data_IF_887189124203
#
_entry.id   IF_887189124203
#
_cell.length_a   1.000
_cell.length_b   1.000
_cell.length_c   1.000
_cell.angle_alpha   90.00
_cell.angle_beta   90.00
_cell.angle_gamma   90.00
#
_symmetry.space_group_name_H-M   'P 1'
#
loop_
_entity.id
_entity.type
_entity.pdbx_description
1 polymer ?
#
# COMPACT_ATOMS: atom_id res chain seq x y z
N UNK A 1 39.08 -42.24 -46.03
CA UNK A 1 38.90 -42.07 -44.98
C UNK A 1 37.73 -41.82 -44.17
N UNK A 2 37.04 -42.45 -43.02
CA UNK A 2 35.90 -42.83 -42.93
C UNK A 2 35.82 -42.29 -41.16
N UNK A 3 35.12 -40.54 -41.57
CA UNK A 3 35.02 -40.40 -40.21
C UNK A 3 34.12 -40.84 -39.02
N UNK A 4 33.93 -41.35 -38.19
CA UNK A 4 33.44 -41.53 -37.22
C UNK A 4 32.72 -40.88 -36.44
N UNK A 5 31.54 -40.18 -36.72
CA UNK A 5 30.53 -39.47 -35.56
C UNK A 5 30.01 -40.19 -34.49
N UNK A 6 30.30 -40.29 -33.36
CA UNK A 6 30.31 -40.91 -32.11
C UNK A 6 28.58 -39.80 -31.38
N UNK A 7 27.55 -41.05 -31.34
CA UNK A 7 26.72 -39.47 -30.77
C UNK A 7 26.53 -40.19 -29.47
N UNK A 8 26.49 -39.40 -28.35
CA UNK A 8 26.49 -40.01 -26.97
C UNK A 8 25.25 -39.37 -26.72
N UNK A 9 24.25 -40.41 -26.27
CA UNK A 9 23.27 -40.37 -25.70
C UNK A 9 23.02 -39.96 -24.02
N UNK A 10 22.92 -38.97 -23.67
CA UNK A 10 22.44 -38.80 -22.19
C UNK A 10 21.17 -38.92 -22.02
N UNK A 11 21.24 -40.06 -21.20
CA UNK A 11 19.68 -40.31 -20.23
C UNK A 11 19.48 -39.22 -19.44
N UNK A 12 19.14 -38.70 -19.26
CA UNK A 12 18.54 -37.42 -18.66
C UNK A 12 17.29 -38.39 -17.86
N UNK A 13 17.74 -39.14 -16.77
CA UNK A 13 16.81 -39.39 -15.71
C UNK A 13 16.36 -38.15 -15.13
N UNK A 14 15.24 -37.84 -15.80
CA UNK A 14 14.39 -36.49 -15.07
C UNK A 14 13.14 -36.95 -13.88
N UNK A 15 13.51 -36.81 -13.10
CA UNK A 15 12.43 -36.45 -11.95
C UNK A 15 11.28 -35.83 -12.27
N UNK A 16 10.59 -36.54 -12.40
CA UNK A 16 9.32 -35.57 -13.00
C UNK A 16 8.86 -34.95 -11.47
N UNK A 17 9.03 -34.33 -10.80
CA UNK A 17 8.04 -33.87 -10.20
C UNK A 17 7.05 -32.72 -10.78
N UNK A 18 5.80 -33.34 -10.94
CA UNK A 18 4.60 -32.86 -11.47
C UNK A 18 4.53 -31.11 -10.80
N UNK A 19 5.44 -29.95 -11.55
CA UNK A 19 4.93 -28.70 -11.27
C UNK A 19 3.76 -28.89 -12.38
N UNK A 20 2.69 -28.33 -11.51
CA UNK A 20 1.53 -28.16 -11.80
C UNK A 20 2.32 -26.39 -12.95
N UNK A 21 2.08 -26.87 -14.11
CA UNK A 21 2.04 -25.50 -15.35
C UNK A 21 1.29 -24.17 -14.91
N UNK A 22 1.66 -23.35 -14.35
CA UNK A 22 0.82 -22.02 -14.36
C UNK A 22 -0.39 -21.93 -15.19
N UNK A 23 -1.27 -21.54 -14.99
CA UNK A 23 -1.69 -21.02 -16.10
C UNK A 23 -1.96 -19.49 -16.66
N UNK A 24 -1.46 -19.64 -18.31
CA UNK A 24 -0.48 -18.48 -18.89
C UNK A 24 -2.23 -17.92 -19.51
N UNK A 25 -1.92 -16.53 -19.32
CA UNK A 25 -3.43 -16.02 -20.09
C UNK A 25 -2.54 -15.66 -21.10
N UNK A 26 -3.71 -15.82 -22.29
CA UNK A 26 -3.60 -15.46 -23.86
C UNK A 26 -2.36 -14.53 -24.30
N UNK A 27 -1.96 -13.54 -22.97
CA UNK A 27 -0.56 -12.43 -23.03
C UNK A 27 0.29 -12.66 -22.66
N UNK A 28 0.29 -14.28 -22.33
CA UNK A 28 1.49 -14.57 -21.83
C UNK A 28 1.94 -14.26 -20.70
N UNK A 29 0.82 -13.40 -19.91
CA UNK A 29 1.20 -13.01 -18.06
C UNK A 29 0.88 -14.58 -17.10
N UNK A 30 1.21 -14.78 -15.90
CA UNK A 30 0.35 -15.31 -15.27
C UNK A 30 -0.68 -15.21 -14.67
N UNK A 31 -1.71 -15.92 -14.66
CA UNK A 31 -2.78 -15.94 -14.00
C UNK A 31 -3.31 -16.16 -12.68
N UNK A 32 -3.50 -15.58 -11.56
CA UNK A 32 -4.10 -15.93 -10.20
C UNK A 32 -5.52 -16.12 -10.56
N UNK A 33 -5.48 -17.78 -10.88
CA UNK A 33 -7.27 -18.31 -10.49
C UNK A 33 -7.70 -18.41 -9.00
N UNK A 34 -8.79 -17.44 -9.00
CA UNK A 34 -9.86 -17.43 -7.57
C UNK A 34 -10.80 -18.01 -7.37
N UNK A 35 -11.35 -19.43 -8.84
CA UNK A 35 -12.46 -20.08 -8.58
C UNK A 35 -12.29 -21.45 -8.26
N UNK A 36 -10.50 -21.84 -9.21
CA UNK A 36 -10.70 -22.96 -8.81
C UNK A 36 -9.23 -23.16 -8.04
N UNK A 37 -9.63 -24.80 -7.56
CA UNK A 37 -8.66 -25.03 -6.81
C UNK A 37 -7.80 -24.24 -5.97
N UNK A 38 -8.91 -23.38 -4.96
CA UNK A 38 -8.59 -22.57 -3.70
C UNK A 38 -8.90 -23.70 -2.80
N UNK A 39 -7.83 -23.63 -1.72
CA UNK A 39 -8.16 -24.33 -0.70
C UNK A 39 -8.53 -23.24 0.20
N UNK A 40 -9.68 -23.44 1.36
CA UNK A 40 -10.12 -22.53 2.56
C UNK A 40 -9.33 -22.75 4.01
N UNK A 41 -8.76 -21.78 4.34
CA UNK A 41 -8.01 -22.07 5.15
C UNK A 41 -8.80 -21.46 6.43
N UNK A 42 -8.21 -21.16 7.86
CA UNK A 42 -8.68 -20.76 9.14
C UNK A 42 -7.82 -19.30 9.14
N UNK A 43 -6.92 -19.58 9.21
CA UNK A 43 -6.23 -18.21 9.10
C UNK A 43 -4.94 -18.72 8.11
N UNK A 44 -4.26 -17.23 7.72
CA UNK A 44 -3.13 -17.08 6.89
C UNK A 44 -2.13 -16.73 8.14
N UNK A 45 -1.17 -16.84 8.15
CA UNK A 45 0.39 -17.13 9.23
C UNK A 45 1.24 -15.93 8.83
N UNK A 46 1.41 -15.05 9.91
CA UNK A 46 2.40 -13.85 9.76
C UNK A 46 3.86 -14.18 9.71
N UNK A 47 4.03 -15.43 9.84
CA UNK A 47 5.30 -15.93 9.76
C UNK A 47 5.61 -16.33 8.17
N UNK A 48 4.63 -16.80 7.47
CA UNK A 48 5.01 -17.23 5.88
C UNK A 48 5.16 -15.47 5.58
N UNK A 49 4.91 -14.73 5.65
CA UNK A 49 4.95 -13.47 5.08
C UNK A 49 6.16 -12.28 5.88
N UNK A 50 6.34 -12.58 6.62
CA UNK A 50 7.71 -11.96 7.22
C UNK A 50 8.35 -12.56 8.09
N UNK A 51 9.52 -12.29 7.80
CA UNK A 51 11.22 -13.14 8.41
C UNK A 51 10.92 -12.44 9.91
N UNK A 52 10.80 -11.46 10.34
CA UNK A 52 11.17 -11.11 11.96
C UNK A 52 9.83 -9.81 11.89
N UNK A 53 9.41 -10.20 12.98
CA UNK A 53 8.62 -8.84 14.34
C UNK A 53 9.30 -8.23 15.36
N UNK A 54 8.99 -6.99 14.96
CA UNK A 54 9.96 -5.91 16.21
C UNK A 54 8.46 -5.19 16.68
N UNK A 55 8.63 -5.04 17.94
CA UNK A 55 7.73 -3.73 18.18
C UNK A 55 8.97 -2.98 19.11
N UNK A 56 8.28 -1.67 18.82
CA UNK A 56 9.19 0.04 19.13
C UNK A 56 8.44 0.39 19.15
N UNK A 57 8.31 0.99 20.93
CA UNK A 57 7.70 1.79 21.96
C UNK A 57 8.19 2.89 21.42
N UNK A 58 7.19 4.23 21.16
CA UNK A 58 7.79 5.24 20.40
C UNK A 58 8.00 6.25 22.18
N UNK A 59 9.19 6.78 22.31
CA UNK A 59 9.14 7.91 23.02
C UNK A 59 8.40 9.09 23.27
N UNK A 60 7.70 9.05 24.37
CA UNK A 60 6.75 10.41 24.06
C UNK A 60 7.63 11.33 25.13
N UNK A 61 7.83 12.70 24.72
CA UNK A 61 8.05 13.79 25.88
C UNK A 61 7.13 15.24 25.39
N UNK A 62 7.19 16.26 25.96
CA UNK A 62 6.77 17.36 25.68
C UNK A 62 6.83 17.61 24.48
N UNK A 63 7.43 17.78 23.54
CA UNK A 63 8.05 18.07 22.19
C UNK A 63 7.31 16.45 21.30
N UNK A 64 6.90 15.71 21.17
CA UNK A 64 6.54 14.33 20.66
C UNK A 64 5.58 13.25 21.48
N UNK A 65 4.45 14.08 21.76
CA UNK A 65 3.23 13.55 21.94
C UNK A 65 2.48 13.68 21.09
N UNK A 66 2.03 12.24 20.64
CA UNK A 66 1.58 11.82 19.67
C UNK A 66 -0.16 11.38 19.48
N UNK A 67 -1.06 11.93 19.14
CA UNK A 67 -2.48 11.78 19.46
C UNK A 67 -3.37 11.02 17.92
N UNK A 68 -2.73 11.54 17.02
CA UNK A 68 -3.53 10.93 15.78
C UNK A 68 -2.55 11.03 14.86
N UNK A 69 -2.00 9.46 14.48
CA UNK A 69 -1.36 9.17 13.34
C UNK A 69 -2.07 9.11 12.30
N UNK A 70 -1.67 10.36 11.08
CA UNK A 70 -2.42 10.40 9.43
C UNK A 70 -0.95 9.09 8.40
N UNK A 71 0.16 9.49 8.92
CA UNK A 71 1.14 8.60 7.93
C UNK A 71 2.27 8.43 8.39
N UNK A 72 2.95 6.94 7.91
CA UNK A 72 4.22 6.64 8.48
C UNK A 72 4.59 6.33 7.92
N UNK A 73 6.12 6.25 7.52
CA UNK A 73 6.74 5.67 7.11
C UNK A 73 8.48 5.66 7.84
N UNK A 74 8.60 3.67 7.72
CA UNK A 74 9.75 3.52 8.69
C UNK A 74 10.81 3.19 7.22
N UNK A 75 12.19 3.11 7.72
CA UNK A 75 12.86 3.13 7.00
C UNK A 75 14.20 2.14 7.53
N UNK A 76 15.43 2.31 7.50
CA UNK A 76 16.81 1.09 8.00
C UNK A 76 17.20 2.08 8.98
N UNK A 77 17.03 3.21 9.36
CA UNK A 77 17.29 3.86 10.46
C UNK A 77 16.56 4.76 11.29
N UNK A 78 15.06 5.07 10.85
CA UNK A 78 14.34 6.15 11.47
C UNK A 78 12.69 5.56 10.70
N UNK A 79 12.37 6.40 12.21
CA UNK A 79 10.65 6.27 11.74
C UNK A 79 9.91 7.79 11.73
N UNK A 80 9.41 7.86 10.62
CA UNK A 80 8.95 9.14 10.48
C UNK A 80 7.40 9.16 10.05
N UNK A 81 6.74 9.95 11.65
CA UNK A 81 5.38 10.10 11.81
C UNK A 81 5.02 11.85 11.58
N UNK A 82 3.83 11.59 10.35
CA UNK A 82 2.87 12.40 10.06
C UNK A 82 2.07 12.76 11.37
N UNK A 83 1.81 13.47 12.44
CA UNK A 83 0.95 13.62 13.48
C UNK A 83 -0.31 15.12 12.95
N UNK A 84 -0.93 14.52 12.04
CA UNK A 84 -2.32 14.97 11.68
C UNK A 84 -2.59 16.51 11.96
N UNK A 85 -2.46 16.63 13.16
CA UNK A 85 -3.09 18.06 13.75
C UNK A 85 -2.00 19.25 13.67
N UNK A 86 -0.55 18.91 13.81
CA UNK A 86 0.17 19.82 14.01
C UNK A 86 1.20 19.82 12.61
N UNK A 87 0.84 18.86 11.54
CA UNK A 87 1.36 19.30 10.67
C UNK A 87 3.09 19.65 10.61
N UNK A 88 3.23 19.40 11.64
CA UNK A 88 5.25 18.47 11.31
C UNK A 88 5.37 17.31 11.21
N UNK A 89 6.64 16.57 10.81
CA UNK A 89 6.86 15.00 10.61
C UNK A 89 7.82 14.64 11.92
N UNK A 90 7.64 13.97 12.61
CA UNK A 90 8.02 13.72 13.96
C UNK A 90 9.08 12.00 13.36
N UNK A 91 10.25 12.66 13.34
CA UNK A 91 11.66 11.67 13.61
C UNK A 91 11.83 10.89 14.52
N UNK A 92 11.83 9.45 14.59
CA UNK A 92 12.21 8.60 15.94
C UNK A 92 13.65 8.17 15.18
N UNK A 93 14.20 7.12 16.11
CA UNK A 93 15.24 6.17 15.75
C UNK A 93 14.42 5.22 15.75
N UNK A 94 15.30 3.85 14.95
CA UNK A 94 14.46 2.62 14.77
C UNK A 94 14.36 1.74 16.54
N UNK A 95 14.78 2.46 17.30
CA UNK A 95 14.70 1.94 18.58
C UNK A 95 13.95 2.96 19.26
N UNK A 96 13.06 3.78 18.71
CA UNK A 96 11.65 4.29 18.96
C UNK A 96 12.12 5.91 19.87
N UNK A 97 13.40 6.21 19.98
CA UNK A 97 13.65 7.01 20.57
C UNK A 97 13.54 8.56 19.79
N UNK A 98 12.41 9.28 20.49
CA UNK A 98 12.60 10.75 19.78
C UNK A 98 13.76 11.77 19.53
N UNK A 99 14.13 12.00 18.06
CA UNK A 99 15.13 12.75 17.82
C UNK A 99 15.10 14.33 17.57
N UNK A 100 14.16 14.65 16.54
CA UNK A 100 13.25 16.06 16.27
C UNK A 100 12.26 16.02 15.70
N UNK A 101 11.82 17.26 15.13
CA UNK A 101 10.51 17.31 14.28
C UNK A 101 11.44 17.99 13.13
N UNK A 102 10.43 17.79 11.99
CA UNK A 102 11.21 19.18 10.57
C UNK A 102 9.92 19.10 10.38
N UNK A 103 10.16 20.44 9.51
CA UNK A 103 9.04 21.45 9.22
C UNK A 103 8.97 22.85 9.77
N UNK A 104 7.98 23.73 9.71
CA UNK A 104 8.03 24.85 10.08
C UNK A 104 6.33 25.75 9.66
N UNK A 105 5.38 25.78 10.61
CA UNK A 105 4.40 26.49 10.31
C UNK A 105 4.19 27.79 10.26
N UNK A 106 4.02 28.64 9.18
CA UNK A 106 3.87 29.63 9.00
C UNK A 106 3.84 30.20 7.14
N UNK A 107 4.06 31.51 7.21
CA UNK A 107 4.50 32.02 5.89
C UNK A 107 6.21 32.57 5.36
N UNK A 108 7.21 32.70 6.31
CA UNK A 108 8.25 32.64 5.65
C UNK A 108 8.93 32.00 5.06
N UNK A 109 9.99 32.04 4.57
CA UNK A 109 11.25 31.12 3.59
C UNK A 109 11.15 30.05 4.43
N UNK A 110 10.94 28.69 3.62
CA UNK A 110 10.75 27.33 4.54
C UNK A 110 10.10 26.95 5.28
N UNK A 111 8.92 28.19 5.21
CA UNK A 111 7.53 27.63 6.26
C UNK A 111 6.17 27.23 5.13
N UNK A 112 5.23 26.83 5.37
CA UNK A 112 3.91 25.90 4.97
C UNK A 112 2.90 26.49 5.97
N UNK A 113 1.54 26.71 5.73
CA UNK A 113 0.58 26.77 5.94
C UNK A 113 -0.57 25.49 5.77
N UNK A 114 -0.09 24.91 4.81
CA UNK A 114 -1.27 23.91 4.31
C UNK A 114 -0.65 22.60 4.13
N UNK A 115 -0.47 21.68 4.30
CA UNK A 115 0.53 20.51 4.46
C UNK A 115 -0.97 19.24 3.54
N UNK A 116 0.03 18.46 2.84
CA UNK A 116 -0.86 17.18 2.28
C UNK A 116 0.07 16.17 2.51
N UNK A 117 1.19 15.69 2.54
CA UNK A 117 2.00 14.10 2.64
C UNK A 117 3.51 14.53 2.57
N UNK A 118 4.17 14.42 2.99
CA UNK A 118 5.55 13.69 3.23
C UNK A 118 6.47 12.68 2.16
N UNK A 119 7.41 12.56 1.95
CA UNK A 119 8.55 11.51 1.30
C UNK A 119 9.55 11.94 1.87
N UNK A 120 10.29 10.53 2.49
CA UNK A 120 11.56 10.99 2.63
C UNK A 120 12.47 9.43 1.91
N UNK A 121 13.71 10.50 1.90
CA UNK A 121 14.61 10.29 1.20
C UNK A 121 15.83 9.69 1.91
N UNK A 122 16.32 8.48 2.22
CA UNK A 122 17.42 8.60 3.28
C UNK A 122 18.74 8.22 2.26
N UNK A 123 18.87 8.29 1.65
CA UNK A 123 20.23 7.91 0.92
C UNK A 123 20.71 9.43 0.38
N UNK A 124 19.62 10.65 0.74
CA UNK A 124 20.04 11.98 0.30
C UNK A 124 19.92 12.19 1.67
N UNK A 125 19.60 12.03 2.46
CA UNK A 125 19.31 12.68 4.25
C UNK A 125 18.24 14.12 3.80
N UNK A 126 17.33 13.85 2.72
CA UNK A 126 16.18 14.61 2.72
C UNK A 126 14.66 14.22 3.32
N UNK A 127 13.53 14.93 3.30
CA UNK A 127 12.68 15.20 3.65
C UNK A 127 11.78 15.96 2.87
N UNK A 128 10.75 15.42 1.88
CA UNK A 128 9.86 16.13 1.04
C UNK A 128 8.81 16.45 1.79
N UNK A 129 8.70 18.29 1.76
CA UNK A 129 7.45 17.96 2.63
C UNK A 129 6.38 19.15 1.38
N UNK A 130 5.13 17.91 1.08
CA UNK A 130 3.68 18.79 -0.03
C UNK A 130 3.29 19.84 0.67
N UNK A 131 3.72 20.78 0.28
CA UNK A 131 2.04 21.99 0.36
C UNK A 131 1.54 22.33 -0.69
N UNK A 132 -0.05 22.56 -0.15
CA UNK A 132 -1.00 23.58 -1.53
C UNK A 132 -0.62 24.25 -1.91
N UNK A 133 0.28 25.85 -1.24
CA UNK A 133 0.35 26.72 -1.61
C UNK A 133 1.86 26.69 -1.74
N UNK A 134 3.04 25.98 -1.50
CA UNK A 134 3.96 26.08 -1.40
C UNK A 134 5.03 25.45 -2.51
N UNK A 135 4.41 24.50 -3.09
CA UNK A 135 4.75 23.39 -3.57
C UNK A 135 5.64 22.28 -2.84
N UNK A 136 6.64 21.97 -3.23
CA UNK A 136 7.77 21.07 -2.56
C UNK A 136 8.72 21.45 -1.65
N UNK A 137 8.51 21.68 -0.03
CA UNK A 137 9.90 22.02 0.35
C UNK A 137 10.80 20.94 1.13
N UNK A 138 11.80 21.19 0.49
CA UNK A 138 12.89 19.64 0.76
C UNK A 138 13.67 20.80 2.73
N UNK A 139 14.05 19.53 3.19
CA UNK A 139 14.26 20.09 4.83
C UNK A 139 15.59 18.81 4.51
N UNK A 140 16.61 18.77 5.56
CA UNK A 140 17.73 17.68 5.88
C UNK A 140 16.94 17.22 7.23
N UNK A 141 17.66 16.36 7.51
CA UNK A 141 17.16 15.02 8.80
C UNK A 141 17.16 16.23 10.33
N UNK A 142 17.58 17.06 9.96
CA UNK A 142 17.83 17.71 11.40
C UNK A 142 17.01 19.14 11.36
N UNK A 143 15.87 19.29 10.01
CA UNK A 143 14.82 20.01 10.08
C UNK A 143 15.49 21.56 9.53
N UNK A 144 16.84 21.65 8.95
CA UNK A 144 16.81 22.52 8.17
C UNK A 144 16.55 23.13 6.64
N UNK A 145 15.85 23.63 6.72
CA UNK A 145 15.35 24.36 5.25
C UNK A 145 16.79 24.47 3.96
N UNK A 146 16.55 23.41 3.06
CA UNK A 146 17.05 23.75 1.76
C UNK A 146 17.18 24.15 1.05
N UNK A 147 16.07 23.79 0.45
CA UNK A 147 15.29 24.56 -0.85
C UNK A 147 13.64 24.42 -1.12
N UNK A 148 12.62 24.89 -2.03
CA UNK A 148 11.33 25.14 -2.08
C UNK A 148 11.13 25.19 -3.81
N UNK A 149 10.68 23.92 -4.41
CA UNK A 149 9.93 23.62 -5.48
C UNK A 149 9.02 24.12 -5.82
N UNK A 150 8.77 25.19 -6.46
CA UNK A 150 7.21 26.37 -7.04
C UNK A 150 6.55 25.70 -7.93
N UNK A 151 7.26 24.81 -8.94
CA UNK A 151 6.68 24.89 -9.83
C UNK A 151 5.55 23.24 -9.79
N UNK A 152 5.59 22.68 -8.66
CA UNK A 152 5.07 21.64 -8.25
C UNK A 152 3.38 21.38 -8.47
N UNK A 153 2.89 22.53 -8.18
CA UNK A 153 1.73 22.66 -8.23
C UNK A 153 0.79 22.87 -9.68
N UNK A 154 1.69 23.68 -10.33
CA UNK A 154 1.39 23.89 -11.98
C UNK A 154 1.23 22.28 -12.24
N UNK A 155 2.51 21.82 -12.34
CA UNK A 155 2.78 20.46 -12.83
C UNK A 155 1.48 19.76 -12.26
N UNK A 156 0.84 19.34 -11.62
CA UNK A 156 0.03 18.61 -10.80
C UNK A 156 -1.61 19.20 -11.15
N UNK A 157 -1.68 20.17 -11.38
CA UNK A 157 -2.98 20.38 -11.51
C UNK A 157 -2.97 21.38 -10.08
N UNK A 158 -4.39 22.20 -10.16
CA UNK A 158 -4.63 23.03 -8.65
C UNK A 158 -5.66 22.38 -7.85
N UNK A 159 -6.06 21.32 -8.32
CA UNK A 159 -7.25 20.55 -7.83
C UNK A 159 -6.69 18.90 -7.70
N UNK A 160 -5.70 18.48 -7.77
CA UNK A 160 -4.70 17.01 -7.98
C UNK A 160 -4.27 17.13 -6.12
N UNK A 161 -4.89 15.83 -5.78
CA UNK A 161 -4.20 15.43 -4.19
C UNK A 161 -3.37 14.64 -4.64
N UNK A 162 -1.62 14.48 -3.69
CA UNK A 162 -1.11 13.36 -3.81
C UNK A 162 -1.27 12.96 -2.54
N UNK A 163 -1.94 11.43 -3.13
CA UNK A 163 -2.29 10.65 -1.91
C UNK A 163 -1.06 9.60 -1.59
N UNK A 164 -0.65 9.52 -2.73
CA UNK A 164 0.97 8.32 -1.90
C UNK A 164 1.74 8.38 -2.57
N UNK A 165 3.51 8.61 -1.96
CA UNK A 165 4.48 9.23 -2.76
C UNK A 165 5.42 7.70 -2.70
N UNK A 166 6.12 7.99 -3.65
CA UNK A 166 6.87 7.05 -3.90
C UNK A 166 8.48 7.05 -4.47
N UNK A 167 9.78 6.53 -4.00
CA UNK A 167 10.99 7.08 -4.52
C UNK A 167 11.71 5.40 -4.82
N UNK A 168 11.73 5.29 -6.43
CA UNK A 168 11.95 3.75 -6.87
C UNK A 168 13.19 4.44 -7.99
N UNK A 169 14.24 3.68 -7.85
CA UNK A 169 15.51 3.91 -8.56
C UNK A 169 16.03 5.71 -8.96
N UNK A 170 16.38 6.33 -7.88
CA UNK A 170 16.12 7.79 -8.21
C UNK A 170 14.61 8.65 -8.66
N UNK A 171 14.05 7.45 -9.06
CA UNK A 171 12.88 7.88 -10.27
C UNK A 171 11.86 8.51 -9.08
N UNK A 172 10.92 9.52 -8.90
CA UNK A 172 10.05 9.98 -8.17
C UNK A 172 8.50 9.64 -8.77
N UNK A 173 8.03 8.49 -8.03
CA UNK A 173 5.81 8.20 -8.30
C UNK A 173 5.62 9.41 -7.63
N UNK A 174 4.30 9.89 -7.92
CA UNK A 174 3.13 9.79 -7.18
C UNK A 174 1.82 9.38 -8.10
N UNK A 175 1.01 8.93 -6.98
CA UNK A 175 -0.09 8.34 -7.28
C UNK A 175 -1.12 9.51 -6.92
N UNK A 176 -1.44 10.61 -7.91
CA UNK A 176 -1.98 11.49 -8.24
C UNK A 176 -3.38 11.41 -8.13
N UNK A 177 -4.73 11.74 -6.82
CA UNK A 177 -5.84 11.97 -7.43
C UNK A 177 -6.09 13.10 -7.72
N UNK A 178 -6.78 12.95 -9.12
CA UNK A 178 -6.85 14.21 -10.06
C UNK A 178 -8.81 14.36 -9.41
N UNK A 179 -8.71 15.33 -8.67
CA UNK A 179 -9.93 15.37 -8.05
C UNK A 179 -10.72 17.05 -9.27
N UNK A 180 -9.69 17.43 -9.75
CA UNK A 180 -10.65 18.73 -10.80
C UNK A 180 -11.54 18.23 -11.83
N UNK A 181 -12.07 17.03 -11.51
CA UNK A 181 -12.52 16.58 -12.50
C UNK A 181 -14.10 17.08 -12.96
N UNK A 182 -14.36 18.45 -11.99
CA UNK A 182 -15.91 18.56 -11.97
C UNK A 182 -16.57 19.56 -12.44
N UNK A 183 -15.87 20.03 -14.12
CA UNK A 183 -16.84 20.76 -14.79
C UNK A 183 -16.35 21.14 -16.31
N UNK A 184 -15.07 20.60 -16.43
CA UNK A 184 -14.14 20.86 -17.91
C UNK A 184 -13.08 19.90 -18.35
N UNK A 185 -13.53 18.51 -18.27
CA UNK A 185 -12.45 17.73 -18.15
C UNK A 185 -11.69 17.64 -19.36
N UNK A 186 -10.81 18.17 -19.52
CA UNK A 186 -10.09 17.38 -21.00
C UNK A 186 -9.42 16.03 -20.96
N UNK A 187 -9.90 15.20 -22.21
CA UNK A 187 -8.94 14.04 -22.26
C UNK A 187 -7.27 13.62 -21.98
N UNK A 188 -6.82 14.65 -21.93
CA UNK A 188 -5.67 14.84 -21.07
C UNK A 188 -5.32 14.40 -19.79
N UNK A 189 -6.15 15.22 -19.36
CA UNK A 189 -6.20 15.08 -17.31
C UNK A 189 -7.02 13.68 -16.91
N UNK A 190 -7.15 12.88 -17.87
CA UNK A 190 -7.66 11.57 -17.14
C UNK A 190 -6.27 10.45 -16.86
N UNK A 191 -5.69 11.14 -16.31
CA UNK A 191 -4.21 10.22 -15.44
C UNK A 191 -3.90 9.88 -13.88
N UNK A 192 -3.90 8.71 -13.49
CA UNK A 192 -3.70 8.41 -12.63
C UNK A 192 -2.07 8.72 -12.00
N UNK A 193 -1.10 8.01 -12.24
CA UNK A 193 0.01 8.21 -11.93
C UNK A 193 0.80 9.41 -12.69
N UNK A 194 1.86 9.79 -12.28
CA UNK A 194 3.24 11.04 -13.01
C UNK A 194 4.56 10.09 -12.71
N UNK A 195 5.55 10.19 -13.16
CA UNK A 195 6.96 9.53 -13.14
C UNK A 195 7.43 10.99 -13.18
N UNK A 196 8.69 11.78 -12.29
CA UNK A 196 8.82 12.84 -12.11
C UNK A 196 10.56 12.34 -11.81
N UNK A 197 11.38 13.80 -12.43
CA UNK A 197 12.96 13.61 -11.94
C UNK A 197 13.10 13.95 -10.94
N UNK A 198 14.50 13.97 -10.54
CA UNK A 198 14.76 14.41 -9.57
C UNK A 198 14.81 15.94 -8.86
N UNK A 199 14.22 16.76 -10.10
CA UNK A 199 13.57 17.95 -9.91
C UNK A 199 12.13 18.53 -10.16
N UNK A 200 11.33 17.29 -9.36
CA UNK A 200 10.09 16.83 -9.43
C UNK A 200 9.65 17.53 -11.10
N UNK A 201 10.43 17.77 -11.91
CA UNK A 201 9.45 18.41 -13.11
C UNK A 201 9.09 16.42 -13.86
N UNK A 202 7.42 16.60 -14.46
CA UNK A 202 7.20 15.91 -15.22
C UNK A 202 7.45 15.21 -15.92
N UNK A 203 7.78 13.50 -16.07
CA UNK A 203 8.41 13.21 -17.10
C UNK A 203 7.40 11.98 -18.24
N UNK A 204 6.36 11.60 -17.61
CA UNK A 204 5.18 10.70 -17.95
C UNK A 204 4.03 11.07 -17.32
N UNK A 205 2.98 10.99 -17.68
CA UNK A 205 1.62 10.92 -16.96
C UNK A 205 1.19 9.43 -17.74
N UNK A 206 0.44 8.53 -16.50
CA UNK A 206 -0.05 7.09 -16.82
C UNK A 206 -1.50 6.74 -16.71
N UNK A 207 -2.17 6.75 -17.51
CA UNK A 207 -4.14 6.68 -17.91
C UNK A 207 -4.05 5.11 -17.03
N UNK A 208 -5.05 4.93 -16.34
CA UNK A 208 -5.94 3.81 -16.14
C UNK A 208 -5.57 2.72 -17.50
N UNK A 209 -5.47 1.73 -17.84
CA UNK A 209 -5.36 1.02 -18.99
C UNK A 209 -6.97 0.61 -19.64
N UNK A 210 -7.94 0.46 -18.71
CA UNK A 210 -9.11 0.47 -18.86
C UNK A 210 -10.15 1.58 -19.65
N UNK A 211 -9.13 2.72 -19.08
CA UNK A 211 -9.68 4.16 -19.15
C UNK A 211 -9.94 4.53 -20.99
N UNK A 212 -8.28 3.75 -21.40
CA UNK A 212 -7.79 4.13 -22.91
C UNK A 212 -8.32 3.90 -24.03
N UNK A 213 -9.14 4.94 -24.87
CA UNK A 213 -10.10 4.47 -25.96
C UNK A 213 -11.63 4.51 -25.61
N UNK A 214 -11.66 5.01 -24.31
CA UNK A 214 -13.41 5.12 -23.42
C UNK A 214 -13.55 6.76 -22.33
N UNK A 215 -12.23 7.45 -22.80
CA UNK A 215 -11.92 8.86 -22.41
C UNK A 215 -13.14 9.86 -22.42
N UNK A 216 -13.82 9.85 -23.41
CA UNK A 216 -15.38 10.57 -23.95
C UNK A 216 -16.24 9.62 -23.17
N UNK A 217 -16.53 8.96 -22.64
CA UNK A 217 -17.62 8.36 -22.48
C UNK A 217 -16.90 8.13 -20.76
N UNK A 218 -16.12 8.09 -19.79
CA UNK A 218 -15.61 8.19 -18.90
C UNK A 218 -16.11 9.59 -18.50
N UNK A 219 -15.42 10.32 -18.79
CA UNK A 219 -15.68 12.01 -18.76
C UNK A 219 -17.16 12.48 -18.78
N UNK A 220 -18.34 11.82 -19.54
CA UNK A 220 -19.64 11.79 -19.45
C UNK A 220 -20.11 10.91 -18.26
N UNK A 221 -19.79 9.93 -17.94
CA UNK A 221 -20.30 9.52 -16.75
C UNK A 221 -19.73 10.23 -15.21
N UNK A 222 -18.91 10.67 -15.52
CA UNK A 222 -18.07 11.67 -14.20
C UNK A 222 -18.41 12.59 -14.57
N UNK A 223 -19.17 13.78 -15.25
CA UNK A 223 -19.78 14.37 -14.97
C UNK A 223 -21.34 14.89 -14.60
N UNK A 224 -21.84 13.38 -14.87
CA UNK A 224 -23.25 12.79 -13.77
C UNK A 224 -23.11 12.45 -12.55
N UNK A 225 -21.62 11.89 -11.79
CA UNK A 225 -21.49 11.77 -10.41
C UNK A 225 -21.25 12.83 -9.28
N UNK A 226 -21.80 12.39 -8.16
CA UNK A 226 -21.71 12.88 -7.00
C UNK A 226 -20.00 12.97 -6.63
N UNK A 227 -19.44 14.39 -6.84
CA UNK A 227 -17.97 14.46 -6.61
C UNK A 227 -17.26 13.61 -5.78
N UNK A 228 -17.96 13.17 -4.32
CA UNK A 228 -17.25 12.58 -3.53
C UNK A 228 -16.71 10.94 -4.22
N UNK A 229 -18.00 10.69 -5.20
CA UNK A 229 -17.62 9.37 -5.62
C UNK A 229 -16.68 9.20 -6.62
N UNK A 230 -16.51 10.01 -7.49
CA UNK A 230 -15.48 10.08 -8.43
C UNK A 230 -13.78 10.54 -7.68
N UNK A 231 -14.04 10.72 -6.30
CA UNK A 231 -12.68 10.92 -5.52
C UNK A 231 -12.45 9.60 -4.75
N UNK A 232 -13.53 8.57 -4.34
CA UNK A 232 -13.50 7.26 -3.40
C UNK A 232 -12.90 6.27 -4.91
N UNK A 233 -13.48 6.33 -6.29
CA UNK A 233 -12.95 5.50 -6.94
C UNK A 233 -11.46 5.56 -7.34
N UNK A 234 -10.80 6.88 -7.32
CA UNK A 234 -9.48 6.94 -7.48
C UNK A 234 -8.50 6.57 -6.75
N UNK A 235 -9.03 6.55 -5.26
CA UNK A 235 -8.54 6.18 -3.76
C UNK A 235 -8.30 5.09 -3.82
N UNK A 236 -9.01 3.90 -4.48
CA UNK A 236 -9.07 2.79 -4.35
C UNK A 236 -7.84 2.26 -5.44
N UNK A 237 -6.60 3.42 -5.84
CA UNK A 237 -5.97 2.05 -6.60
C UNK A 237 -4.83 1.93 -5.31
N UNK A 238 -4.67 0.42 -5.46
CA UNK A 238 -3.52 -0.62 -4.78
C UNK A 238 -2.43 -0.20 -5.26
N UNK A 239 -1.36 0.55 -4.72
CA UNK A 239 0.29 0.49 -4.79
C UNK A 239 0.68 0.13 -4.09
N UNK A 240 1.88 -0.64 -4.32
CA UNK A 240 3.29 -1.12 -3.59
C UNK A 240 4.38 -0.94 -4.11
N UNK A 241 5.00 -0.92 -3.17
CA UNK A 241 6.94 -1.36 -3.77
C UNK A 241 7.31 -2.55 -2.95
N UNK A 242 8.05 -3.24 -3.85
CA UNK A 242 8.76 -4.65 -3.37
C UNK A 242 10.00 -4.74 -4.27
N UNK A 243 11.17 -5.15 -3.33
CA UNK A 243 12.61 -4.98 -3.98
C UNK A 243 12.73 -4.21 -4.98
N UNK A 244 12.38 -2.75 -5.05
CA UNK A 244 12.67 -1.89 -5.86
C UNK A 244 11.84 -1.83 -6.75
N UNK A 245 10.65 -2.36 -6.96
CA UNK A 245 9.44 -2.53 -7.94
C UNK A 245 8.40 -1.83 -7.42
N UNK A 246 7.86 -1.25 -8.38
CA UNK A 246 6.90 -0.17 -7.86
C UNK A 246 5.63 -1.12 -9.26
N UNK A 247 4.74 -1.58 -8.26
CA UNK A 247 3.61 -2.11 -8.84
C UNK A 247 2.03 -1.63 -8.59
N UNK A 248 0.93 -1.60 -8.93
CA UNK A 248 -0.27 -1.33 -8.65
C UNK A 248 -1.63 -2.08 -9.29
N UNK A 249 -2.56 -2.01 -8.62
CA UNK A 249 -4.00 -2.75 -9.20
C UNK A 249 -4.95 -1.48 -9.46
N UNK A 250 -5.37 -1.13 -10.46
CA UNK A 250 -6.65 -0.23 -10.62
C UNK A 250 -7.57 -1.03 -9.84
N UNK A 251 -8.94 -0.19 -9.40
CA UNK A 251 -9.92 -1.01 -8.63
C UNK A 251 -10.87 -2.02 -9.64
N UNK A 252 -10.61 -1.32 -10.79
CA UNK A 252 -11.79 -1.50 -12.45
C UNK A 252 -10.71 -2.60 -13.23
N UNK A 253 -9.89 -2.69 -12.38
CA UNK A 253 -9.03 -3.97 -13.71
C UNK A 253 -9.13 -5.51 -12.61
N UNK A 254 -8.72 -5.98 -14.05
CA UNK A 254 -8.62 -7.74 -13.24
C UNK A 254 -6.63 -7.71 -13.83
N UNK A 255 -5.81 -6.77 -13.39
CA UNK A 255 -4.43 -6.80 -13.87
C UNK A 255 -3.86 -6.47 -12.59
N UNK A 256 -2.89 -6.51 -12.29
CA UNK A 256 -1.71 -6.19 -11.65
C UNK A 256 -0.55 -5.52 -12.08
N UNK A 257 -0.35 -4.33 -12.83
CA UNK A 257 0.57 -3.68 -13.36
C UNK A 257 1.95 -3.69 -12.54
N UNK A 258 3.30 -3.65 -13.05
CA UNK A 258 4.14 -3.21 -13.01
C UNK A 258 4.98 -2.23 -13.59
N UNK A 259 5.78 -1.74 -13.12
CA UNK A 259 6.25 0.05 -13.69
C UNK A 259 7.65 -0.70 -14.02
N UNK A 260 7.97 -0.53 -15.46
CA UNK A 260 9.31 -1.03 -16.09
C UNK A 260 9.95 0.42 -16.60
N UNK A 261 11.52 0.61 -15.44
CA UNK A 261 12.29 1.85 -15.14
C UNK A 261 12.44 1.94 -16.90
N UNK A 262 13.27 0.96 -17.15
CA UNK A 262 13.73 0.90 -18.40
C UNK A 262 13.30 1.35 -19.74
N UNK A 263 11.52 1.11 -20.01
CA UNK A 263 11.11 1.63 -20.52
C UNK A 263 10.20 2.76 -20.49
N UNK A 264 10.02 3.05 -19.14
CA UNK A 264 9.49 4.01 -18.37
C UNK A 264 7.91 3.80 -18.53
N UNK A 265 7.18 2.23 -18.57
CA UNK A 265 5.93 1.90 -18.67
C UNK A 265 5.08 1.40 -17.94
N UNK A 266 3.93 1.02 -17.94
CA UNK A 266 3.35 0.40 -16.76
C UNK A 266 3.09 -0.87 -17.93
N UNK A 267 3.52 -1.97 -17.25
CA UNK A 267 3.56 -3.51 -17.85
C UNK A 267 2.33 -4.55 -16.91
N UNK A 268 1.70 -5.26 -17.78
CA UNK A 268 0.91 -6.54 -16.99
C UNK A 268 2.03 -7.32 -16.24
N UNK A 269 1.65 -7.31 -14.94
CA UNK A 269 2.59 -8.50 -14.18
C UNK A 269 1.60 -10.10 -13.65
N UNK A 270 0.74 -9.88 -13.59
CA UNK A 270 -0.49 -10.70 -13.32
C UNK A 270 -1.86 -10.35 -13.81
N UNK A 271 -2.69 -11.25 -14.27
CA UNK A 271 -4.21 -10.96 -14.55
C UNK A 271 -5.11 -12.12 -13.36
N UNK A 272 -6.08 -11.55 -12.78
CA UNK A 272 -6.97 -12.23 -12.20
C UNK A 272 -8.05 -12.66 -12.84
N UNK A 273 -8.06 -14.16 -12.33
CA UNK A 273 -9.33 -13.91 -12.50
C UNK A 273 -10.58 -14.94 -11.50
N UNK A 274 -11.63 -14.39 -11.59
CA UNK A 274 -12.66 -15.22 -10.91
C UNK A 274 -13.85 -15.21 -11.63
N UNK A 275 -14.66 -16.29 -10.94
CA UNK A 275 -16.01 -16.55 -11.47
C UNK A 275 -17.41 -15.64 -11.13
N UNK A 276 -16.74 -14.91 -9.79
CA UNK A 276 -17.79 -14.22 -8.88
C UNK A 276 -18.21 -13.08 -9.74
N UNK A 277 -19.20 -12.46 -9.21
CA UNK A 277 -20.21 -11.59 -10.33
C UNK A 277 -19.26 -10.03 -9.54
N UNK A 278 -18.75 -9.48 -10.46
CA UNK A 278 -18.08 -8.29 -10.14
C UNK A 278 -18.88 -7.00 -10.46
N UNK A 279 -18.48 -6.16 -9.57
CA UNK A 279 -19.37 -4.77 -10.63
C UNK A 279 -18.27 -4.11 -11.26
N UNK A 280 -18.90 -3.61 -12.57
CA UNK A 280 -18.50 -2.60 -13.17
C UNK A 280 -18.84 -1.39 -12.76
N UNK A 281 -18.16 -0.64 -13.77
CA UNK A 281 -17.71 0.75 -13.07
C UNK A 281 -19.34 1.97 -12.69
N UNK A 282 -20.36 1.44 -13.73
CA UNK A 282 -21.74 1.67 -13.03
C UNK A 282 -22.09 1.09 -11.88
N UNK A 283 -22.17 -0.03 -11.47
CA UNK A 283 -22.27 -0.56 -10.22
C UNK A 283 -21.67 -0.06 -8.97
N UNK A 284 -20.53 0.05 -9.09
CA UNK A 284 -19.01 1.08 -8.09
C UNK A 284 -19.89 2.39 -8.06
N UNK A 285 -20.46 3.01 -9.11
CA UNK A 285 -20.90 4.13 -8.77
C UNK A 285 -22.24 4.02 -7.97
N UNK A 286 -23.40 3.13 -8.48
CA UNK A 286 -24.57 2.47 -7.71
C UNK A 286 -23.90 2.04 -6.68
N UNK A 287 -23.04 1.40 -5.70
CA UNK A 287 -22.32 1.39 -4.40
C UNK A 287 -22.13 2.28 -3.96
N UNK A 288 -22.25 3.78 -4.31
CA UNK A 288 -22.67 5.53 -3.23
C UNK A 288 -23.02 5.81 -3.27
N UNK A 289 -23.93 5.34 -4.56
CA UNK A 289 -25.89 5.84 -4.41
C UNK A 289 -26.17 5.18 -3.88
N UNK A 290 -26.94 3.53 -4.18
CA UNK A 290 -27.74 3.01 -3.52
C UNK A 290 -27.58 1.66 -2.38
N UNK A 291 -26.01 2.06 -2.11
CA UNK A 291 -25.58 0.68 -1.42
C UNK A 291 -25.44 -0.58 -1.64
N UNK A 292 -25.91 -0.89 -3.24
CA UNK A 292 -25.68 -1.80 -3.79
C UNK A 292 -24.82 -2.97 -4.02
N UNK A 293 -23.75 -2.21 -4.31
CA UNK A 293 -22.50 -2.45 -4.39
C UNK A 293 -21.97 -3.54 -3.56
N UNK A 294 -22.10 -3.32 -2.42
CA UNK A 294 -21.72 -5.09 -1.18
C UNK A 294 -22.01 -6.45 -2.33
N UNK A 295 -23.09 -6.22 -2.63
CA UNK A 295 -23.63 -7.51 -3.66
C UNK A 295 -22.23 -7.88 -4.33
N UNK A 296 -21.44 -6.94 -4.85
CA UNK A 296 -20.59 -7.36 -5.70
C UNK A 296 -18.95 -7.96 -5.01
N UNK A 297 -18.20 -8.69 -5.93
CA UNK A 297 -16.78 -8.89 -5.40
C UNK A 297 -16.25 -7.75 -5.90
N UNK A 298 -14.94 -7.38 -4.82
CA UNK A 298 -13.91 -6.28 -5.39
C UNK A 298 -12.97 -6.73 -4.53
N UNK A 299 -11.72 -6.50 -5.86
CA UNK A 299 -10.33 -6.58 -5.05
C UNK A 299 -10.04 -5.51 -4.71
N UNK A 300 -9.84 -4.52 -4.01
CA UNK A 300 -9.40 -3.59 -3.78
C UNK A 300 -7.81 -3.39 -3.15
N UNK A 301 -7.25 -4.33 -2.74
CA UNK A 301 -5.60 -3.98 -2.27
C UNK A 301 -5.07 -5.20 -2.67
N UNK A 302 -3.68 -5.09 -2.96
CA UNK A 302 -2.97 -6.54 -2.82
C UNK A 302 -1.41 -6.41 -1.92
N UNK A 303 -0.55 -7.08 -2.05
CA UNK A 303 0.18 -6.96 -0.98
C UNK A 303 1.18 -8.47 -1.40
N UNK A 304 2.49 -7.70 -2.24
CA UNK A 304 3.39 -8.80 -3.24
C UNK A 304 4.56 -8.98 -1.85
N UNK A 305 5.01 -10.44 -1.31
CA UNK A 305 6.23 -10.61 -0.65
C UNK A 305 7.03 -11.47 -1.65
N UNK A 306 7.97 -12.31 -0.43
CA UNK A 306 8.79 -13.07 -2.16
C UNK A 306 8.38 -14.27 -2.29
N UNK A 307 7.31 -14.72 -1.49
CA UNK A 307 6.84 -16.37 -1.94
C UNK A 307 5.61 -15.88 -2.57
N UNK A 308 4.72 -14.83 -1.76
CA UNK A 308 3.32 -14.98 -1.89
C UNK A 308 2.91 -13.70 -2.37
N UNK A 309 1.52 -13.44 -2.69
CA UNK A 309 1.03 -12.12 -3.57
C UNK A 309 -0.80 -12.75 -2.47
N UNK A 310 -1.09 -11.59 -1.51
CA UNK A 310 -1.51 -11.22 -0.98
C UNK A 310 -3.07 -10.95 -1.87
N UNK A 311 -4.44 -11.20 -1.96
CA UNK A 311 -5.16 -9.88 -2.63
C UNK A 311 -5.91 -10.00 -1.56
N UNK A 312 -6.75 -8.49 -1.51
CA UNK A 312 -7.49 -8.40 -0.44
C UNK A 312 -8.87 -8.06 -0.87
N UNK A 313 -10.29 -8.48 -0.80
CA UNK A 313 -11.47 -7.99 -1.60
C UNK A 313 -12.37 -8.44 -0.37
N UNK A 314 -13.88 -8.26 -1.05
CA UNK A 314 -15.29 -7.98 0.23
C UNK A 314 -16.11 -8.18 -1.00
N UNK A 315 -17.02 -8.73 -0.31
CA UNK A 315 -18.50 -8.95 -0.83
C UNK A 315 -19.53 -9.29 0.24
N UNK A 316 -20.72 -8.05 0.54
CA UNK A 316 -20.93 -7.79 1.51
C UNK A 316 -20.14 -7.41 2.82
N UNK A 317 -20.81 -7.63 3.91
CA UNK A 317 -19.69 -7.53 4.84
C UNK A 317 -18.43 -8.96 4.70
N UNK A 318 -17.88 -9.77 4.02
CA UNK A 318 -17.04 -10.56 4.08
C UNK A 318 -15.76 -10.44 3.37
N UNK A 319 -14.84 -10.71 4.12
CA UNK A 319 -13.35 -9.55 3.74
C UNK A 319 -12.98 -11.34 3.32
N UNK A 320 -12.15 -11.07 1.90
CA UNK A 320 -11.57 -12.39 1.45
C UNK A 320 -9.82 -12.06 1.29
N UNK A 321 -9.33 -12.65 2.01
CA UNK A 321 -8.04 -12.60 1.77
C UNK A 321 -7.29 -14.11 0.87
N UNK A 322 -6.93 -13.53 -0.40
CA UNK A 322 -6.43 -14.68 -0.93
C UNK A 322 -4.96 -14.72 -0.74
N UNK A 323 -3.96 -15.65 -0.70
CA UNK A 323 -2.84 -15.48 -0.47
C UNK A 323 -2.48 -16.73 -1.88
N UNK A 324 -2.03 -15.87 -2.68
CA UNK A 324 -1.39 -16.89 -3.92
C UNK A 324 -0.01 -17.35 -3.85
N UNK A 325 0.79 -18.45 -3.96
CA UNK A 325 2.20 -19.23 -3.88
C UNK A 325 2.39 -19.04 -5.26
N UNK A 326 3.52 -17.97 -5.34
CA UNK A 326 4.43 -18.08 -6.49
C UNK A 326 5.48 -18.89 -6.89
N UNK A 327 5.21 -19.83 -6.43
CA UNK A 327 6.36 -21.33 -6.39
C UNK A 327 5.29 -21.98 -7.06
N UNK A 328 4.38 -22.59 -6.98
CA UNK A 328 3.81 -23.62 -7.26
C UNK A 328 2.21 -23.30 -8.02
N UNK A 329 1.52 -22.17 -7.85
CA UNK A 329 0.84 -21.46 -8.43
C UNK A 329 -0.84 -21.67 -7.15
N UNK A 330 -0.55 -21.89 -6.95
CA UNK A 330 -1.82 -22.52 -5.31
C UNK A 330 -2.39 -21.51 -4.65
N UNK A 331 -3.54 -21.24 -4.63
CA UNK A 331 -3.98 -20.18 -3.65
C UNK A 331 -4.69 -20.67 -2.53
N UNK A 332 -4.69 -20.48 -1.36
CA UNK A 332 -5.65 -20.18 -0.25
C UNK A 332 -6.42 -19.16 -0.11
N UNK A 333 -7.25 -19.26 0.59
CA UNK A 333 -8.53 -18.29 1.10
C UNK A 333 -9.04 -18.26 2.27
N UNK A 334 -8.73 -17.17 3.18
CA UNK A 334 -9.00 -17.02 4.42
C UNK A 334 -10.77 -16.01 4.48
N UNK A 335 -11.31 -16.49 5.27
CA UNK A 335 -12.59 -14.99 5.02
C UNK A 335 -12.73 -14.90 6.56
N UNK A 336 -13.25 -13.98 6.45
CA UNK A 336 -13.39 -12.83 7.83
C UNK A 336 -14.79 -12.18 7.44
N UNK A 337 -15.28 -11.89 9.03
CA UNK A 337 -16.03 -10.63 8.79
C UNK A 337 -15.47 -9.60 9.03
N UNK A 338 -15.99 -8.40 8.40
CA UNK A 338 -15.30 -6.98 8.85
C UNK A 338 -15.38 -6.50 10.30
N UNK A 339 -14.09 -6.33 10.11
CA UNK A 339 -14.48 -5.40 11.70
C UNK A 339 -15.06 -4.03 11.97
N UNK A 340 -15.30 -3.75 10.88
CA UNK A 340 -15.85 -2.41 10.46
C UNK A 340 -17.29 -2.52 9.98
N UNK A 341 -18.29 -2.93 10.30
CA UNK A 341 -19.95 -2.40 9.67
C UNK A 341 -19.84 -1.07 9.11
N UNK A 342 -21.07 -1.41 8.21
CA UNK A 342 -21.55 0.30 8.05
C UNK A 342 -22.35 1.65 9.05
N UNK A 343 -22.49 0.92 9.95
CA UNK A 343 -23.24 1.74 10.85
C UNK A 343 -22.16 2.41 11.96
N UNK A 344 -20.61 1.41 11.82
CA UNK A 344 -20.01 2.35 12.81
C UNK A 344 -19.22 3.43 12.04
N UNK A 345 -19.71 3.92 10.67
CA UNK A 345 -18.81 5.06 9.96
C UNK A 345 -19.45 4.64 9.49
N UNK A 346 -19.07 7.50 9.30
CA UNK A 346 -20.10 7.54 7.86
C UNK A 346 -19.85 7.14 6.50
N UNK A 347 -21.17 6.87 5.86
CA UNK A 347 -21.03 6.12 4.42
C UNK A 347 -20.04 6.26 3.59
N UNK A 348 -19.94 7.47 3.42
CA UNK A 348 -18.46 8.30 2.72
C UNK A 348 -17.25 7.77 3.22
N UNK A 349 -16.96 7.31 4.35
CA UNK A 349 -15.66 6.94 4.83
C UNK A 349 -15.38 5.72 5.32
N UNK A 350 -16.58 4.60 4.93
CA UNK A 350 -16.54 2.81 4.90
C UNK A 350 -15.57 2.06 4.28
N UNK A 351 -15.64 2.95 2.44
CA UNK A 351 -14.77 1.71 1.96
C UNK A 351 -13.46 1.67 2.52
N UNK A 352 -12.86 3.33 3.01
CA UNK A 352 -11.42 3.52 3.33
C UNK A 352 -10.78 2.91 4.51
N UNK A 353 -11.78 2.68 5.49
CA UNK A 353 -11.60 2.28 6.60
C UNK A 353 -11.49 0.72 6.76
N UNK A 354 -12.60 0.69 6.19
CA UNK A 354 -12.11 -1.42 5.28
C UNK A 354 -10.97 -1.77 5.37
N UNK A 355 -10.56 -0.84 4.23
CA UNK A 355 -9.55 -1.34 3.15
C UNK A 355 -8.36 -1.34 4.42
N UNK A 356 -8.48 -0.33 5.00
CA UNK A 356 -7.03 -0.42 5.87
C UNK A 356 -7.12 -1.34 7.09
N UNK A 357 -8.08 -1.54 7.45
CA UNK A 357 -8.25 -2.72 8.15
C UNK A 357 -8.94 -4.07 8.50
N UNK A 358 -8.59 -4.35 7.24
CA UNK A 358 -9.25 -6.11 6.72
C UNK A 358 -7.84 -6.49 5.97
N UNK A 359 -7.09 -6.22 5.81
CA UNK A 359 -5.59 -7.12 5.40
C UNK A 359 -5.29 -7.86 7.39
N UNK A 360 -5.57 -8.63 7.72
CA UNK A 360 -5.53 -9.40 9.02
C UNK A 360 -4.80 -10.57 8.64
N UNK A 361 -3.31 -11.04 9.52
CA UNK A 361 -2.73 -12.32 9.36
C UNK A 361 -2.83 -12.41 10.71
N UNK A 362 -2.82 -13.92 11.67
CA UNK A 362 -2.85 -14.57 12.35
C UNK A 362 -1.02 -14.48 13.01
N UNK A 363 -0.72 -14.06 14.14
CA UNK A 363 0.51 -13.25 14.37
C UNK A 363 1.12 -14.10 15.11
N UNK A 364 1.78 -15.32 14.49
CA UNK A 364 2.40 -16.42 15.24
C UNK A 364 3.95 -16.54 15.56
N UNK A 365 3.95 -15.11 15.41
CA UNK A 365 5.60 -14.76 15.83
C UNK A 365 5.29 -13.74 17.12
N UNK A 366 4.03 -12.69 17.45
CA UNK A 366 4.30 -12.39 18.59
C UNK A 366 3.03 -12.60 19.30
N UNK A 367 1.45 -13.06 18.52
CA UNK A 367 0.56 -13.30 19.43
C UNK A 367 -0.49 -12.60 18.95
N UNK A 368 -1.66 -12.81 18.75
CA UNK A 368 -2.95 -12.30 18.48
C UNK A 368 -2.87 -11.97 16.95
N UNK A 369 -3.89 -10.90 16.19
CA UNK A 369 -4.06 -10.41 14.66
C UNK A 369 -2.93 -9.24 14.73
N UNK A 370 -2.59 -9.61 13.42
CA UNK A 370 -1.31 -8.53 12.96
C UNK A 370 -2.43 -7.29 12.04
N UNK A 371 -2.43 -6.69 11.95
CA UNK A 371 -3.63 -6.02 10.94
C UNK A 371 -1.91 -4.79 10.23
N UNK A 372 -2.74 -4.79 9.01
CA UNK A 372 -1.34 -3.89 8.31
C UNK A 372 -1.98 -2.70 7.94
N UNK A 373 -1.64 -1.63 8.82
CA UNK A 373 -2.41 -0.41 8.77
C UNK A 373 -1.26 0.30 8.17
N UNK A 374 -0.32 -0.09 7.75
CA UNK A 374 0.59 0.81 6.79
C UNK A 374 1.82 -0.03 6.15
N UNK A 375 2.39 0.68 4.97
CA UNK A 375 3.09 -0.13 4.20
C UNK A 375 4.65 0.88 4.27
N UNK A 376 6.15 0.51 3.85
CA UNK A 376 6.82 1.41 4.14
C UNK A 376 8.34 0.91 3.15
N UNK A 377 8.63 1.54 2.19
CA UNK A 377 9.43 1.20 1.48
C UNK A 377 9.66 -0.44 0.84
N UNK A 378 8.56 -1.07 1.01
CA UNK A 378 8.33 -2.17 0.40
C UNK A 378 9.09 -3.23 1.33
N UNK A 379 9.83 -3.01 2.32
CA UNK A 379 10.52 -3.76 3.46
C UNK A 379 9.48 -4.11 4.46
N UNK A 380 8.80 -2.88 4.75
CA UNK A 380 7.65 -2.98 6.46
C UNK A 380 6.47 -2.90 6.26
N UNK A 381 6.22 -4.15 6.73
CA UNK A 381 4.33 -4.22 7.01
C UNK A 381 4.38 -3.69 8.45
N UNK A 382 3.32 -2.38 9.40
CA UNK A 382 3.25 -1.64 10.09
C UNK A 382 1.58 -2.17 10.69
N UNK A 383 1.65 -2.51 11.82
CA UNK A 383 0.68 -2.32 13.02
C UNK A 383 1.00 -1.14 14.10
N UNK A 384 -0.26 -0.49 14.15
CA UNK A 384 0.21 1.09 15.24
C UNK A 384 -1.40 0.63 16.50
N UNK A 385 -0.03 -0.02 17.25
CA UNK A 385 -0.89 -0.31 18.50
C UNK A 385 -1.08 0.46 19.97
N UNK A 386 -1.94 1.27 19.99
CA UNK A 386 -2.40 2.41 20.97
C UNK A 386 -2.29 1.53 22.80
N UNK A 387 -1.72 1.81 23.21
CA UNK A 387 -1.44 1.91 24.59
C UNK A 387 -3.16 2.05 25.32
N UNK A 388 -3.46 1.10 26.27
CA UNK A 388 -4.98 1.04 26.79
C UNK A 388 -6.16 0.81 25.86
N UNK A 389 -5.79 0.78 24.27
CA UNK A 389 -7.04 0.37 23.15
C UNK A 389 -7.40 -0.82 23.74
N UNK A 390 -8.67 -0.99 23.89
CA UNK A 390 -8.82 -2.60 23.25
C UNK A 390 -9.39 -3.30 22.67
N UNK A 391 -8.96 -2.74 21.93
CA UNK A 391 -8.58 -3.54 20.16
C UNK A 391 -7.07 -3.81 19.50
N UNK A 392 -6.86 -4.97 19.83
CA UNK A 392 -5.19 -5.66 19.20
C UNK A 392 -4.17 -5.47 19.87
N UNK A 393 -4.30 -5.37 20.86
CA UNK A 393 -3.51 -5.30 22.26
C UNK A 393 -2.54 -6.59 22.02
N UNK A 394 -1.49 -6.73 21.91
CA UNK A 394 -0.71 -8.26 22.08
C UNK A 394 -0.92 -8.87 22.89
N UNK A 395 -1.49 -10.00 23.33
CA UNK A 395 -1.68 -10.92 24.33
C UNK A 395 -0.15 -11.69 24.63
N UNK A 396 0.63 -11.21 25.92
CA UNK A 396 2.02 -11.98 26.24
C UNK A 396 1.55 -13.52 26.77
N UNK A 397 0.44 -13.73 27.01
CA UNK A 397 0.32 -15.44 27.35
C UNK A 397 0.36 -15.93 25.59
N UNK A 398 -0.16 -15.29 24.66
CA UNK A 398 -0.23 -16.01 23.37
C UNK A 398 1.38 -15.72 23.08
N UNK A 399 2.30 -14.75 22.94
CA UNK A 399 3.43 -14.78 22.91
C UNK A 399 4.05 -16.11 23.73
N UNK A 400 3.94 -16.26 25.27
CA UNK A 400 4.63 -17.67 25.63
C UNK A 400 4.15 -18.63 25.19
N UNK A 401 2.94 -19.16 24.43
CA UNK A 401 2.91 -20.12 23.91
C UNK A 401 3.32 -20.00 22.32
N UNK A 402 3.58 -19.50 21.62
CA UNK A 402 4.21 -19.40 20.44
C UNK A 402 5.22 -20.55 20.33
N UNK A 403 4.81 -21.50 19.36
CA UNK A 403 5.99 -22.20 18.89
C UNK A 403 6.84 -22.15 18.14
N UNK A 404 6.65 -21.00 17.49
CA UNK A 404 7.11 -20.30 15.83
C UNK A 404 8.21 -19.32 16.32
N UNK A 405 7.95 -18.78 17.44
CA UNK A 405 9.46 -18.21 17.82
C UNK A 405 10.54 -18.39 19.26
N UNK A 406 11.44 -18.59 19.35
CA UNK A 406 12.44 -18.73 19.99
C UNK A 406 11.76 -18.17 21.20
N UNK A 407 13.08 -18.92 22.75
CA UNK A 407 12.68 -18.50 24.13
C UNK A 407 13.67 -17.24 24.51
N UNK A 408 14.33 -16.72 23.71
CA UNK A 408 15.05 -15.42 23.74
C UNK A 408 14.70 -14.68 22.89
N UNK A 409 13.53 -15.20 21.97
CA UNK A 409 12.73 -13.50 21.40
C UNK A 409 11.85 -13.50 22.04
N UNK A 410 10.73 -14.59 22.47
CA UNK A 410 9.85 -14.34 23.67
C UNK A 410 9.98 -13.79 24.57
N UNK A 411 11.53 -13.97 25.52
CA UNK A 411 11.85 -12.69 26.31
C UNK A 411 12.20 -11.16 25.90
N UNK A 412 12.48 -11.11 24.57
CA UNK A 412 12.64 -9.64 24.04
C UNK A 412 11.36 -9.12 24.15
N UNK A 413 10.38 -9.63 23.20
CA UNK A 413 8.80 -9.27 23.06
C UNK A 413 8.44 -8.78 24.44
N UNK A 414 8.17 -9.69 25.40
CA UNK A 414 7.31 -9.71 26.43
C UNK A 414 8.39 -8.24 27.32
N UNK A 415 9.58 -7.94 27.52
CA UNK A 415 10.00 -7.07 28.21
C UNK A 415 9.82 -5.71 27.20
N UNK A 416 9.57 -5.92 26.17
CA UNK A 416 9.13 -4.48 25.52
C UNK A 416 7.91 -3.88 25.32
N UNK A 417 7.15 -5.26 25.70
CA UNK A 417 5.66 -4.80 26.38
C UNK A 417 5.33 -4.45 27.13
N UNK A 418 6.31 -4.98 28.69
CA UNK A 418 6.17 -4.49 29.59
C UNK A 418 6.65 -3.41 29.92
N UNK A 419 7.63 -2.70 29.10
CA UNK A 419 8.64 -1.54 29.28
C UNK A 419 7.23 -0.56 28.79
N UNK A 420 6.78 -0.89 27.60
CA UNK A 420 5.58 -0.14 27.00
C UNK A 420 4.36 0.33 28.68
N UNK A 421 4.49 1.83 28.52
CA UNK A 421 3.33 2.34 30.01
C UNK A 421 2.45 3.26 29.18
N UNK A 422 1.29 3.40 29.82
CA UNK A 422 0.45 4.33 29.53
C UNK A 422 0.96 6.13 29.11
N UNK A 423 1.99 6.16 29.26
CA UNK A 423 2.41 7.07 28.99
C UNK A 423 3.48 7.40 27.97
N UNK A 424 3.87 5.74 27.09
CA UNK A 424 4.03 6.18 25.78
C UNK A 424 3.43 6.12 24.65
N UNK A 425 4.14 7.02 23.62
CA UNK A 425 3.12 7.00 22.51
C UNK A 425 2.99 5.49 21.69
N UNK A 426 2.15 5.07 20.63
CA UNK A 426 1.88 4.02 20.22
C UNK A 426 3.05 3.83 19.17
#
# INVERSE_FOLDING_TARGET
MKSILLLLIITLLGCSSNMKQEPISKSGIPVINLSEDVSTVPSLLLSEAAEKLEIVPLEMTDESVLSDITEMQVTDHNIWIDHGREFYIYRFSRTGKFLNRIGSIGQGPGEYVNYLTFLVDEDKKEVYIFSTNNGVLVYDFEGGFKKQISDFQTMVGMFSSIYKQYILNDHKFFAIQNFGLYRSVDKDSLWSFVSLDDNFQKKRLFKNPVHVGKEEQIIANRANMDRMVNYWMEYLTSVDIYNGQLTLKYPDTDTIYCYDDATNQLLPQYAIFTDEEKGDYEATHLWFKDRKAFDYFSIFSYYPTKDFVYLIGSKGEEVYTYCYNKKDGSVRLQKRQSAITERDVPWFSFPLRQMKRDFVLDNDLGGGDFTVDSRSSGKYWIDILEPGGDENWIDIDQIKSSTVIDESKKKELIRVLESATEDSNP
#
